data_IF_249909687494
#
_entry.id   IF_249909687494
#
_cell.length_a   1.000
_cell.length_b   1.000
_cell.length_c   1.000
_cell.angle_alpha   90.00
_cell.angle_beta   90.00
_cell.angle_gamma   90.00
#
_symmetry.space_group_name_H-M   'P 1'
#
loop_
_entity.id
_entity.type
_entity.pdbx_description
1 polymer ?
#
# COMPACT_ATOMS: atom_id res chain seq x y z
N UNK A 1 9.73 55.18 -39.83
CA UNK A 1 9.81 54.01 -39.79
C UNK A 1 9.65 54.00 -38.34
N UNK A 2 8.11 52.92 -38.42
CA UNK A 2 7.98 53.15 -36.77
C UNK A 2 7.67 51.48 -36.31
N UNK A 3 8.69 51.30 -35.62
CA UNK A 3 8.83 49.83 -35.09
C UNK A 3 7.88 49.04 -33.79
N UNK A 4 7.10 48.23 -34.82
CA UNK A 4 5.70 47.53 -33.51
C UNK A 4 6.12 46.81 -32.36
N UNK A 5 6.93 47.17 -31.34
CA UNK A 5 7.36 46.22 -30.48
C UNK A 5 5.78 45.43 -30.11
N UNK A 6 6.41 44.26 -30.46
CA UNK A 6 5.40 43.01 -30.05
C UNK A 6 5.93 42.64 -28.82
N UNK A 7 4.66 43.09 -27.87
CA UNK A 7 4.93 42.31 -26.60
C UNK A 7 4.21 40.80 -26.16
N UNK A 8 5.64 40.21 -26.53
CA UNK A 8 4.90 38.89 -26.16
C UNK A 8 4.25 38.17 -24.25
N UNK A 9 3.31 38.19 -24.46
CA UNK A 9 2.31 37.77 -23.54
C UNK A 9 2.40 36.20 -22.75
N UNK A 10 3.62 36.80 -22.36
CA UNK A 10 3.92 35.31 -21.42
C UNK A 10 2.26 34.45 -20.97
N UNK A 11 1.79 33.42 -21.56
CA UNK A 11 0.52 32.45 -20.91
C UNK A 11 1.76 32.37 -19.52
N UNK A 12 1.11 33.09 -18.65
CA UNK A 12 1.35 32.43 -17.55
C UNK A 12 -0.02 31.39 -17.40
N UNK A 13 0.54 30.25 -17.28
CA UNK A 13 -0.41 28.81 -17.29
C UNK A 13 -0.62 28.79 -15.96
N UNK A 14 -1.23 29.36 -15.05
CA UNK A 14 -1.92 29.22 -14.62
C UNK A 14 -1.93 27.84 -13.84
N UNK A 15 -0.58 27.49 -13.20
CA UNK A 15 -0.65 26.61 -11.93
C UNK A 15 -1.69 26.08 -11.31
N UNK A 16 -2.98 25.16 -11.67
CA UNK A 16 -3.80 25.05 -10.96
C UNK A 16 -3.47 23.50 -10.60
N UNK A 17 -3.23 23.67 -8.79
CA UNK A 17 -2.41 22.91 -8.59
C UNK A 17 -3.03 21.29 -8.72
N UNK A 18 -2.20 20.67 -9.15
CA UNK A 18 -2.67 19.21 -9.44
C UNK A 18 -3.98 18.17 -7.85
N UNK A 19 -3.84 19.06 -6.68
CA UNK A 19 -4.70 18.81 -5.74
C UNK A 19 -5.98 19.49 -6.09
N UNK A 20 -6.32 20.23 -6.79
CA UNK A 20 -7.52 20.97 -6.94
C UNK A 20 -8.21 20.30 -8.40
N UNK A 21 -7.51 19.74 -9.24
CA UNK A 21 -8.41 18.81 -10.15
C UNK A 21 -8.70 17.28 -9.74
N UNK A 22 -8.10 16.73 -8.74
CA UNK A 22 -8.17 15.25 -7.81
C UNK A 22 -9.20 15.91 -6.86
N UNK A 23 -10.51 15.48 -6.76
CA UNK A 23 -11.42 15.21 -6.39
C UNK A 23 -10.54 14.76 -4.41
N UNK A 24 -11.13 14.74 -3.35
CA UNK A 24 -11.14 14.49 -2.13
C UNK A 24 -10.09 13.79 -2.14
N UNK A 25 -8.96 13.63 -1.07
CA UNK A 25 -7.85 13.07 -0.80
C UNK A 25 -7.82 11.65 -1.13
N UNK A 26 -7.25 10.74 -1.72
CA UNK A 26 -7.27 9.31 -2.05
C UNK A 26 -6.29 8.81 -0.76
N UNK A 27 -6.36 9.82 -0.16
CA UNK A 27 -5.33 8.83 1.58
C UNK A 27 -5.87 8.48 2.64
N UNK A 28 -6.32 7.81 3.26
CA UNK A 28 -7.26 6.89 4.21
C UNK A 28 -6.25 7.33 5.43
N UNK A 29 -6.88 7.36 6.39
CA UNK A 29 -6.26 7.70 7.77
C UNK A 29 -5.42 7.26 8.45
N UNK A 30 -4.16 7.35 8.84
CA UNK A 30 -3.03 6.33 9.03
C UNK A 30 -1.74 6.29 8.04
N UNK A 31 -2.31 7.31 6.70
CA UNK A 31 -1.22 6.98 5.72
C UNK A 31 -0.98 8.96 5.84
N UNK A 32 0.41 8.59 5.00
CA UNK A 32 0.94 10.31 4.50
C UNK A 32 0.56 11.11 3.78
N UNK A 33 -0.48 12.04 3.56
CA UNK A 33 -0.58 12.61 2.72
C UNK A 33 0.68 13.12 1.72
N UNK A 34 1.82 13.64 2.64
CA UNK A 34 3.07 13.79 1.78
C UNK A 34 3.47 12.90 1.15
N UNK A 35 3.32 11.47 1.72
CA UNK A 35 4.57 10.46 0.69
C UNK A 35 3.54 10.29 -1.00
N UNK A 36 1.92 10.57 -0.10
CA UNK A 36 1.26 10.43 -1.76
C UNK A 36 1.38 11.26 -2.34
N UNK A 37 1.93 12.33 -2.26
CA UNK A 37 2.27 13.51 -2.86
C UNK A 37 3.43 13.63 -3.57
N UNK A 38 4.36 13.28 -2.77
CA UNK A 38 5.72 13.24 -3.54
C UNK A 38 5.49 11.85 -4.51
N UNK A 39 4.47 10.78 -4.41
CA UNK A 39 5.13 9.83 -5.43
C UNK A 39 4.36 9.97 -6.69
N UNK A 40 2.94 11.00 -6.29
CA UNK A 40 2.02 11.57 -7.63
C UNK A 40 2.76 12.61 -8.18
N UNK A 41 4.28 13.30 -7.91
CA UNK A 41 4.69 14.51 -8.69
C UNK A 41 6.10 13.48 -9.40
N UNK A 42 6.59 12.49 -8.42
CA UNK A 42 7.50 11.82 -9.33
C UNK A 42 6.98 11.03 -10.22
N UNK A 43 5.77 10.28 -10.58
CA UNK A 43 4.99 9.58 -11.74
C UNK A 43 4.68 10.37 -12.39
N UNK A 44 4.10 11.58 -12.52
CA UNK A 44 3.93 13.14 -13.31
C UNK A 44 4.97 12.97 -14.37
N UNK A 45 6.40 13.26 -13.42
CA UNK A 45 7.90 13.25 -13.94
C UNK A 45 8.42 12.73 -14.71
N UNK A 46 8.45 11.28 -13.99
CA UNK A 46 8.92 10.33 -15.03
C UNK A 46 8.20 9.71 -16.06
N UNK A 47 6.82 9.97 -16.31
CA UNK A 47 6.17 9.83 -17.83
C UNK A 47 6.08 10.59 -18.53
N UNK A 48 7.04 12.17 -18.03
CA UNK A 48 7.00 12.98 -19.00
C UNK A 48 5.75 13.78 -18.93
N UNK A 49 4.86 13.69 -18.73
CA UNK A 49 3.29 14.19 -18.27
C UNK A 49 3.36 16.03 -18.76
N UNK A 50 2.96 16.57 -19.61
CA UNK A 50 3.25 17.71 -19.79
C UNK A 50 2.05 18.54 -20.30
N UNK A 51 1.08 17.80 -20.61
CA UNK A 51 -0.71 18.22 -21.16
C UNK A 51 -1.77 18.25 -20.11
N UNK A 52 -2.79 18.79 -19.69
CA UNK A 52 -3.92 18.12 -18.79
C UNK A 52 -4.20 16.86 -18.48
N UNK A 53 -4.30 16.62 -20.34
CA UNK A 53 -5.25 15.27 -20.20
C UNK A 53 -3.93 14.08 -19.94
N UNK A 54 -2.32 14.23 -19.78
CA UNK A 54 -1.70 13.76 -19.91
C UNK A 54 -1.17 13.65 -17.95
N UNK A 55 -1.30 14.83 -18.05
CA UNK A 55 -1.23 14.51 -15.95
C UNK A 55 -2.27 14.26 -15.45
N UNK A 56 -4.00 14.41 -16.21
CA UNK A 56 -4.66 13.58 -15.51
C UNK A 56 -4.58 11.81 -15.50
N UNK A 57 -4.31 11.64 -16.26
CA UNK A 57 -3.77 9.87 -16.95
C UNK A 57 -2.77 9.63 -15.52
N UNK A 58 -1.67 10.11 -15.78
CA UNK A 58 -0.28 9.72 -14.49
C UNK A 58 -0.81 9.92 -13.09
N UNK A 59 -2.37 10.66 -13.18
CA UNK A 59 -2.52 10.62 -11.85
C UNK A 59 -4.21 9.53 -11.50
N UNK A 60 -4.17 9.19 -12.25
CA UNK A 60 -4.88 7.79 -12.40
C UNK A 60 -4.20 6.82 -12.47
N UNK A 61 -3.24 6.57 -13.33
CA UNK A 61 -2.31 5.51 -13.09
C UNK A 61 -1.47 5.52 -11.57
N UNK A 62 -0.99 6.62 -10.94
CA UNK A 62 -0.82 6.97 -9.96
C UNK A 62 -1.64 6.35 -8.56
N UNK A 63 -2.91 6.45 -8.41
CA UNK A 63 -4.07 6.56 -8.06
C UNK A 63 -4.02 4.57 -7.86
N UNK A 64 -4.11 4.14 -8.80
CA UNK A 64 -4.19 3.00 -9.17
C UNK A 64 -2.93 1.80 -8.43
N UNK A 65 -1.51 2.70 -8.73
CA UNK A 65 -0.18 1.74 -8.10
C UNK A 65 -0.59 2.24 -6.28
N UNK A 66 -1.28 3.37 -6.23
CA UNK A 66 -1.16 3.30 -4.59
C UNK A 66 -2.18 2.19 -4.08
N UNK A 67 -3.21 2.10 -4.56
CA UNK A 67 -4.68 1.28 -4.61
C UNK A 67 -3.99 -0.61 -4.04
N UNK A 68 -2.82 -0.69 -5.15
CA UNK A 68 -2.73 -1.67 -5.36
C UNK A 68 -1.73 -2.11 -4.24
N UNK A 69 -0.51 -1.21 -3.73
CA UNK A 69 0.38 -1.08 -2.70
C UNK A 69 -0.60 -1.76 -1.01
N UNK A 70 -1.66 -0.86 -1.38
CA UNK A 70 -2.78 -0.55 -0.04
C UNK A 70 -3.05 -2.45 0.22
N UNK A 71 -3.69 -2.87 -1.03
CA UNK A 71 -3.90 -4.43 -0.87
C UNK A 71 -2.97 -5.26 -0.68
N UNK A 72 -1.74 -5.32 -1.15
CA UNK A 72 -0.59 -6.21 -0.23
C UNK A 72 0.16 -5.55 0.94
N UNK A 73 -0.24 -4.67 1.35
CA UNK A 73 0.05 -4.49 2.52
C UNK A 73 -0.95 -5.09 3.01
N UNK A 74 -1.92 -5.21 3.10
CA UNK A 74 -3.10 -5.74 3.67
C UNK A 74 -3.29 -7.33 3.67
N UNK A 75 -2.25 -8.17 2.24
CA UNK A 75 -2.52 -9.02 2.37
C UNK A 75 -1.39 -10.04 3.28
N UNK A 76 0.00 -8.83 3.21
CA UNK A 76 0.85 -9.00 4.16
C UNK A 76 0.32 -9.35 5.13
N UNK A 77 -0.11 -8.48 6.08
CA UNK A 77 -0.84 -8.37 7.22
C UNK A 77 -1.51 -9.59 7.58
N UNK A 78 -2.52 -9.57 6.29
CA UNK A 78 -3.55 -10.83 7.17
C UNK A 78 -2.87 -12.54 6.77
N UNK A 79 -1.76 -12.16 6.46
CA UNK A 79 -0.73 -13.56 6.50
C UNK A 79 -0.17 -13.75 7.71
N UNK A 80 0.40 -12.23 8.12
CA UNK A 80 1.54 -12.18 9.76
C UNK A 80 0.43 -12.64 10.29
N UNK A 81 -0.84 -11.74 10.62
CA UNK A 81 -1.78 -12.19 11.68
C UNK A 81 -1.94 -13.42 11.44
N UNK A 82 -2.42 -14.32 10.95
CA UNK A 82 -2.73 -16.16 10.24
C UNK A 82 -1.47 -16.76 11.15
N UNK A 83 -0.21 -16.35 10.92
CA UNK A 83 1.32 -16.92 11.20
C UNK A 83 0.71 -16.92 12.84
N UNK A 84 1.16 -15.55 13.53
CA UNK A 84 0.57 -15.14 14.89
C UNK A 84 -0.50 -15.97 15.57
N UNK A 85 -1.46 -16.08 14.85
CA UNK A 85 -2.57 -16.84 15.66
C UNK A 85 -2.66 -18.50 15.51
N UNK A 86 -1.59 -18.70 14.53
CA UNK A 86 -1.48 -20.10 14.50
C UNK A 86 -0.37 -20.53 15.78
N UNK A 87 0.43 -19.56 16.33
CA UNK A 87 1.29 -19.97 17.24
C UNK A 87 0.61 -19.41 18.71
N UNK A 88 -0.55 -18.88 18.73
CA UNK A 88 -1.37 -18.98 19.88
C UNK A 88 -3.06 -19.70 19.56
N UNK A 89 -2.90 -21.11 19.88
CA UNK A 89 -4.30 -21.46 19.51
C UNK A 89 -5.07 -21.32 20.53
N UNK A 90 -4.92 -20.86 21.79
CA UNK A 90 -5.73 -21.01 22.99
C UNK A 90 -6.13 -18.97 23.06
N UNK A 91 -5.79 -18.86 21.68
CA UNK A 91 -6.47 -17.39 22.07
C UNK A 91 -8.04 -17.18 22.14
N UNK A 92 -8.74 -16.29 23.55
CA UNK A 92 -9.59 -15.89 23.37
C UNK A 92 -9.96 -14.75 22.47
N UNK A 93 -11.57 -15.00 22.12
CA UNK A 93 -12.16 -14.33 20.64
C UNK A 93 -11.89 -13.11 20.62
N UNK A 94 -11.40 -12.02 19.83
CA UNK A 94 -11.71 -10.42 20.04
C UNK A 94 -10.36 -10.09 20.51
N UNK A 95 -9.11 -10.77 21.14
CA UNK A 95 -8.05 -10.02 22.66
C UNK A 95 -7.07 -10.53 21.54
N UNK A 96 -5.68 -9.56 21.32
CA UNK A 96 -4.89 -9.89 21.23
C UNK A 96 -3.99 -10.43 22.14
N UNK A 97 -2.98 -11.30 22.09
CA UNK A 97 -2.44 -11.74 23.56
C UNK A 97 -0.77 -10.62 23.07
N UNK A 98 -0.26 -10.71 24.29
CA UNK A 98 1.19 -10.44 24.52
C UNK A 98 2.37 -10.82 23.09
N UNK A 99 1.94 -12.40 23.41
CA UNK A 99 2.60 -13.28 22.31
C UNK A 99 2.09 -13.10 20.67
N UNK A 100 1.14 -12.44 20.68
CA UNK A 100 0.46 -12.60 19.46
C UNK A 100 1.19 -11.39 18.75
N UNK A 101 1.47 -9.92 19.56
CA UNK A 101 1.78 -8.80 19.29
C UNK A 101 3.08 -9.09 18.83
N UNK A 102 3.99 -9.55 19.98
CA UNK A 102 5.33 -9.90 20.17
C UNK A 102 5.47 -10.68 18.36
N UNK A 103 4.97 -11.67 17.76
CA UNK A 103 4.83 -12.32 16.59
C UNK A 103 5.38 -11.81 15.86
N UNK A 104 3.90 -10.84 15.89
CA UNK A 104 3.72 -9.76 15.04
C UNK A 104 4.52 -8.95 14.47
N UNK A 105 4.97 -8.30 15.35
CA UNK A 105 5.99 -7.54 15.88
C UNK A 105 7.26 -8.16 14.70
N UNK A 106 8.15 -9.67 15.26
CA UNK A 106 9.12 -9.98 15.12
C UNK A 106 8.93 -10.12 13.25
N UNK A 107 7.70 -10.81 12.73
CA UNK A 107 7.45 -11.11 11.08
C UNK A 107 7.60 -9.85 10.36
N UNK A 108 7.01 -8.92 11.40
CA UNK A 108 6.94 -7.61 10.29
C UNK A 108 8.23 -6.93 10.34
N UNK A 109 8.71 -6.65 11.34
CA UNK A 109 10.51 -6.33 11.48
C UNK A 109 11.35 -7.22 10.74
N UNK A 110 10.69 -9.01 10.49
CA UNK A 110 11.54 -9.70 9.59
C UNK A 110 12.64 -10.13 10.41
N UNK A 111 12.42 -10.27 11.65
CA UNK A 111 13.35 -10.65 12.69
C UNK A 111 13.05 -12.16 13.33
N UNK A 112 13.53 -12.77 12.85
CA UNK A 112 13.73 -14.19 13.69
C UNK A 112 14.86 -14.52 14.06
N UNK A 113 14.78 -14.42 15.29
CA UNK A 113 15.94 -14.87 16.18
C UNK A 113 15.83 -15.93 16.92
N UNK A 114 16.76 -16.23 17.84
CA UNK A 114 16.42 -17.51 18.87
C UNK A 114 15.72 -18.35 19.58
N UNK A 115 14.94 -16.85 20.16
CA UNK A 115 13.70 -17.18 21.17
C UNK A 115 12.57 -17.47 19.87
N UNK A 116 12.13 -16.46 18.47
CA UNK A 116 11.06 -17.13 17.69
C UNK A 116 11.31 -18.34 17.44
N UNK A 117 13.11 -18.82 16.91
CA UNK A 117 13.22 -20.06 16.73
C UNK A 117 12.54 -21.58 17.70
N UNK A 118 12.85 -20.90 18.79
CA UNK A 118 12.37 -21.93 20.37
C UNK A 118 11.03 -22.06 20.56
N UNK A 119 10.40 -20.88 19.94
CA UNK A 119 8.97 -20.93 20.19
C UNK A 119 8.29 -21.93 18.59
N UNK A 120 9.02 -22.02 17.65
CA UNK A 120 8.52 -22.69 16.33
C UNK A 120 9.29 -24.28 16.43
N UNK A 121 9.85 -24.90 17.58
CA UNK A 121 10.47 -25.78 17.84
C UNK A 121 9.29 -26.49 19.02
N UNK A 122 8.55 -25.30 20.04
CA UNK A 122 7.65 -26.07 20.98
C UNK A 122 6.34 -26.26 19.79
N UNK A 123 6.14 -25.57 19.11
CA UNK A 123 4.82 -26.35 18.33
C UNK A 123 5.17 -26.75 17.40
N UNK A 124 6.07 -27.86 17.36
CA UNK A 124 6.92 -28.61 15.94
C UNK A 124 6.33 -28.10 14.49
N UNK A 125 6.99 -26.66 14.66
CA UNK A 125 7.05 -25.63 13.30
C UNK A 125 8.52 -25.32 12.51
N UNK A 126 8.22 -25.15 11.63
CA UNK A 126 9.07 -24.54 10.56
C UNK A 126 8.51 -23.25 10.22
N UNK A 127 9.33 -21.68 10.12
CA UNK A 127 9.19 -20.72 9.09
C UNK A 127 7.97 -21.20 8.12
N UNK A 128 8.33 -22.13 7.49
CA UNK A 128 8.18 -22.26 5.99
C UNK A 128 6.94 -23.13 6.40
N UNK A 129 6.49 -24.03 7.41
CA UNK A 129 5.23 -24.67 7.64
C UNK A 129 4.59 -23.74 8.46
N UNK A 130 4.57 -22.85 9.15
CA UNK A 130 4.15 -22.05 9.60
C UNK A 130 3.32 -20.92 8.75
N UNK A 131 3.99 -20.26 7.74
CA UNK A 131 3.38 -19.66 6.57
C UNK A 131 2.62 -20.46 5.54
N UNK A 132 2.74 -21.58 5.37
CA UNK A 132 1.72 -22.20 4.39
C UNK A 132 0.24 -22.57 5.43
N UNK A 133 0.46 -22.91 6.44
CA UNK A 133 -0.38 -22.91 7.35
C UNK A 133 -1.27 -21.72 7.80
N UNK A 134 -0.98 -20.52 7.50
CA UNK A 134 -1.30 -18.84 7.56
C UNK A 134 -2.06 -18.98 6.15
N UNK A 135 -1.39 -19.16 5.07
CA UNK A 135 -1.66 -19.24 3.74
C UNK A 135 -3.37 -20.08 3.52
N UNK A 136 -3.41 -21.08 4.00
CA UNK A 136 -4.54 -21.79 3.96
C UNK A 136 -5.66 -21.56 5.20
N UNK A 137 -4.80 -20.72 5.99
CA UNK A 137 -6.36 -20.40 7.11
C UNK A 137 -6.86 -18.67 6.59
N UNK A 138 -5.82 -18.01 5.65
CA UNK A 138 -6.39 -16.92 5.43
C UNK A 138 -7.20 -16.92 3.62
N UNK A 139 -7.12 -18.15 3.07
CA UNK A 139 -7.22 -18.15 1.91
C UNK A 139 -8.84 -17.91 0.89
N UNK A 140 -9.57 -17.60 2.01
CA UNK A 140 -11.26 -16.79 1.75
C UNK A 140 -10.49 -15.56 1.79
N UNK A 141 -10.45 -14.83 2.39
CA UNK A 141 -9.52 -13.44 2.78
C UNK A 141 -8.95 -12.88 1.86
N UNK A 142 -7.62 -13.55 1.44
CA UNK A 142 -6.97 -13.21 0.40
C UNK A 142 -7.42 -13.54 -1.06
N UNK A 143 -8.37 -14.20 -1.52
CA UNK A 143 -8.96 -14.51 -2.84
C UNK A 143 -10.07 -13.52 -2.48
N UNK A 144 -10.76 -13.02 -1.29
CA UNK A 144 -11.06 -11.17 -1.54
C UNK A 144 -10.58 -10.38 -1.92
N UNK A 145 -9.69 -9.75 -1.16
CA UNK A 145 -8.97 -9.05 -1.64
C UNK A 145 -8.29 -9.45 -2.90
N UNK A 146 -7.75 -10.28 -3.71
CA UNK A 146 -7.51 -10.30 -5.15
C UNK A 146 -8.76 -10.39 -6.01
N UNK A 147 -9.96 -10.21 -5.35
CA UNK A 147 -10.68 -10.03 -6.31
C UNK A 147 -11.45 -8.53 -6.24
N UNK A 148 -10.83 -7.76 -5.44
CA UNK A 148 -11.22 -6.53 -4.97
C UNK A 148 -9.65 -5.68 -6.08
N UNK A 149 -8.24 -5.97 -5.93
CA UNK A 149 -7.34 -5.40 -6.84
C UNK A 149 -7.63 -5.78 -8.33
N UNK A 150 -8.62 -6.96 -9.05
CA UNK A 150 -8.76 -7.21 -9.93
C UNK A 150 -9.56 -6.17 -10.79
N UNK A 151 -10.83 -5.72 -9.60
CA UNK A 151 -12.19 -4.73 -10.25
C UNK A 151 -11.28 -3.45 -10.42
N UNK A 152 -10.31 -3.19 -9.67
CA UNK A 152 -9.90 -1.70 -9.91
C UNK A 152 -9.33 -1.79 -10.91
N UNK A 153 -8.44 -2.03 -11.11
CA UNK A 153 -7.30 -2.77 -12.25
C UNK A 153 -8.60 -2.32 -13.60
N UNK A 154 -9.57 -2.66 -13.77
CA UNK A 154 -10.77 -3.08 -14.54
C UNK A 154 -11.47 -1.36 -15.17
N UNK A 155 -11.42 -0.70 -13.78
CA UNK A 155 -11.86 0.98 -13.90
C UNK A 155 -11.06 1.59 -14.82
#
# INVERSE_FOLDING_TARGET
MSAKKRTSKSLQVATTSISQLVGASQVLPGESEAVYQQGLVATVQELGAVTPLQIYLAEKIYECLWWMRRYENQKRATVIRGMATTLNPNRVSGQVSDLEAWVMEALEANQIDDEFNELLKEHNLTVQSLNQRALASCKASLEGLDQMIALKVKT
#
